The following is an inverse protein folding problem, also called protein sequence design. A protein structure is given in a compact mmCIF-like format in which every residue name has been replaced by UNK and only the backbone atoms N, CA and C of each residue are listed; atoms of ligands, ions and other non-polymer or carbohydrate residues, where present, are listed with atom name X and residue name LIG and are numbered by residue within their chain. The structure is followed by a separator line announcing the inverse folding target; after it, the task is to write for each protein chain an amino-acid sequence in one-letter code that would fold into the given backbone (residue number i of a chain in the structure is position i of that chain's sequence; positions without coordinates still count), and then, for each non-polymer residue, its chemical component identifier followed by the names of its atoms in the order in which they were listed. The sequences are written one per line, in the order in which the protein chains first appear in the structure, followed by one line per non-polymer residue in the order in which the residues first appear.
data_IF_462932072359
#
_entry.id   IF_462932072359
#
_cell.length_a   1.000
_cell.length_b   1.000
_cell.length_c   1.000
_cell.angle_alpha   90.00
_cell.angle_beta   90.00
_cell.angle_gamma   90.00
#
_symmetry.space_group_name_H-M   'P 1'
#
loop_
_entity.id
_entity.type
_entity.pdbx_description
1 polymer ?
#
# COMPACT_ATOMS: atom_id res chain seq x y z
N UNK A 1 -57.05 51.83 -5.89
CA UNK A 1 -56.04 53.24 -6.60
C UNK A 1 -54.72 51.68 -7.09
N UNK A 2 -54.60 51.86 -8.42
CA UNK A 2 -54.68 52.54 -9.31
C UNK A 2 -53.01 53.09 -9.13
N UNK A 3 -51.69 52.41 -9.54
CA UNK A 3 -51.13 52.56 -11.26
C UNK A 3 -49.99 51.49 -11.54
N UNK A 4 -49.65 50.99 -12.76
CA UNK A 4 -49.73 51.12 -14.09
C UNK A 4 -48.90 50.39 -14.49
N UNK A 5 -48.93 50.38 -15.69
CA UNK A 5 -48.49 49.41 -17.12
C UNK A 5 -46.75 49.60 -17.32
N UNK A 6 -46.43 48.59 -18.20
CA UNK A 6 -45.27 48.26 -19.25
C UNK A 6 -43.60 48.45 -18.73
N UNK A 7 -43.08 48.10 -19.50
CA UNK A 7 -42.94 46.88 -20.47
C UNK A 7 -41.49 46.35 -20.95
N UNK A 8 -41.49 45.49 -22.03
CA UNK A 8 -40.27 45.57 -23.31
C UNK A 8 -39.36 44.59 -22.60
N UNK A 9 -39.26 42.90 -23.40
CA UNK A 9 -38.80 42.68 -24.13
C UNK A 9 -36.72 42.00 -24.10
N UNK A 10 -36.22 40.95 -25.02
CA UNK A 10 -36.35 40.14 -24.77
C UNK A 10 -34.62 39.75 -24.96
N UNK A 11 -34.60 38.16 -24.92
CA UNK A 11 -33.71 37.57 -25.35
C UNK A 11 -32.03 37.22 -24.41
N UNK A 12 -31.47 36.13 -24.37
CA UNK A 12 -30.36 35.58 -24.55
C UNK A 12 -30.35 33.95 -24.14
N UNK A 13 -30.69 33.14 -24.56
CA UNK A 13 -30.65 31.80 -24.82
C UNK A 13 -29.41 31.65 -24.24
N UNK A 14 -29.39 31.18 -22.86
CA UNK A 14 -27.94 30.68 -22.05
C UNK A 14 -28.02 29.13 -22.46
N UNK A 15 -27.22 28.46 -23.03
CA UNK A 15 -27.11 27.49 -23.12
C UNK A 15 -26.72 27.09 -21.50
N UNK A 16 -27.24 25.56 -21.48
CA UNK A 16 -26.22 25.49 -19.41
C UNK A 16 -25.08 24.68 -19.56
N UNK A 17 -24.18 25.49 -19.17
CA UNK A 17 -22.82 25.01 -18.97
C UNK A 17 -22.98 23.92 -17.83
N UNK A 18 -23.19 22.82 -18.20
CA UNK A 18 -22.92 21.67 -17.39
C UNK A 18 -21.55 22.14 -16.41
N UNK A 19 -21.52 21.65 -15.02
CA UNK A 19 -20.55 21.91 -14.77
C UNK A 19 -19.24 20.73 -15.04
N UNK A 20 -17.86 21.13 -15.06
CA UNK A 20 -17.06 20.10 -15.37
C UNK A 20 -17.34 18.98 -14.56
N UNK A 21 -18.08 17.99 -15.21
CA UNK A 21 -17.88 16.56 -14.82
C UNK A 21 -16.31 16.21 -14.35
N UNK A 22 -16.18 16.16 -13.62
CA UNK A 22 -14.57 15.98 -12.75
C UNK A 22 -15.12 14.35 -12.52
N UNK A 23 -14.40 13.70 -13.97
CA UNK A 23 -14.26 11.70 -13.88
C UNK A 23 -13.66 12.00 -12.08
N UNK A 24 -14.44 10.81 -11.48
CA UNK A 24 -13.67 9.81 -10.54
C UNK A 24 -12.15 9.81 -11.14
N UNK A 25 -11.43 10.29 -10.63
CA UNK A 25 -9.55 9.73 -10.26
C UNK A 25 -10.08 8.06 -9.88
N UNK A 26 -10.25 6.98 -11.11
CA UNK A 26 -10.04 5.70 -11.09
C UNK A 26 -9.01 5.96 -10.20
N UNK A 27 -8.25 5.82 -8.95
CA UNK A 27 -6.82 5.31 -7.98
C UNK A 27 -7.25 3.80 -8.31
N UNK A 28 -5.80 3.03 -7.52
CA UNK A 28 -5.76 1.40 -7.79
C UNK A 28 -7.33 1.20 -6.75
N UNK A 29 -8.11 0.15 -7.31
CA UNK A 29 -9.55 -0.44 -6.97
C UNK A 29 -8.73 -1.59 -6.15
N UNK A 30 -8.87 -1.27 -4.85
CA UNK A 30 -8.38 -3.22 -4.38
C UNK A 30 -9.77 -4.22 -5.05
N UNK A 31 -9.48 -5.35 -5.60
CA UNK A 31 -10.62 -6.22 -5.97
C UNK A 31 -11.83 -6.75 -5.04
N UNK A 32 -12.58 -6.89 -5.27
CA UNK A 32 -13.87 -7.27 -3.93
C UNK A 32 -13.47 -8.69 -3.59
N UNK A 33 -12.75 -9.74 -4.25
CA UNK A 33 -12.84 -10.95 -4.67
C UNK A 33 -11.06 -11.21 -3.83
N UNK A 34 -10.38 -9.82 -3.57
CA UNK A 34 -8.73 -10.33 -3.35
C UNK A 34 -8.82 -10.88 -1.96
N UNK A 35 -7.66 -12.10 -2.12
CA UNK A 35 -7.20 -12.86 -0.92
C UNK A 35 -7.16 -12.54 0.47
N UNK A 36 -7.54 -11.71 1.19
CA UNK A 36 -7.13 -11.32 2.88
C UNK A 36 -6.41 -12.11 3.61
N UNK A 37 -5.36 -12.24 3.82
CA UNK A 37 -4.04 -12.62 4.24
C UNK A 37 -3.32 -12.03 5.76
N UNK A 38 -3.38 -12.83 6.43
CA UNK A 38 -2.57 -11.91 7.94
C UNK A 38 -1.58 -11.72 7.23
N UNK A 39 -0.67 -10.30 8.04
CA UNK A 39 0.48 -9.56 8.61
C UNK A 39 1.54 -10.91 8.98
N UNK A 40 1.22 -11.78 9.08
CA UNK A 40 2.34 -12.86 9.97
C UNK A 40 2.10 -14.33 9.04
N UNK A 41 1.57 -14.12 7.95
CA UNK A 41 0.94 -15.67 7.13
C UNK A 41 1.55 -14.66 5.97
N UNK A 42 2.60 -13.64 5.78
CA UNK A 42 2.36 -13.34 4.20
C UNK A 42 4.13 -13.73 3.52
N UNK A 43 3.71 -14.43 2.30
CA UNK A 43 4.84 -15.18 1.70
C UNK A 43 5.76 -14.42 1.02
N UNK A 44 6.47 -14.88 0.69
CA UNK A 44 7.46 -13.98 -0.28
C UNK A 44 7.05 -14.42 -1.68
N UNK A 45 7.03 -12.93 -2.64
CA UNK A 45 6.50 -13.03 -3.89
C UNK A 45 4.97 -12.21 -3.90
N UNK A 46 3.94 -12.56 -2.74
CA UNK A 46 3.18 -12.10 -2.26
C UNK A 46 3.02 -10.33 -2.72
N UNK A 47 2.13 -10.00 -3.77
CA UNK A 47 1.70 -8.86 -4.42
C UNK A 47 0.76 -8.37 -3.74
N UNK A 48 0.56 -6.80 -3.11
CA UNK A 48 -0.14 -6.52 -1.94
C UNK A 48 -1.01 -4.55 -2.69
N UNK A 49 -2.19 -4.85 -3.14
CA UNK A 49 -2.48 -3.58 -3.89
C UNK A 49 -2.44 -2.16 -3.04
N UNK A 50 -2.12 -0.96 -3.07
CA UNK A 50 -2.15 0.08 -2.68
C UNK A 50 -3.75 -0.16 -1.78
N UNK A 51 -3.63 0.04 -0.54
CA UNK A 51 -4.46 0.38 0.12
C UNK A 51 -4.53 1.24 1.40
N UNK A 52 -5.31 2.46 1.33
CA UNK A 52 -5.20 3.58 2.14
C UNK A 52 -5.44 3.30 3.51
N UNK A 53 -4.74 2.92 4.75
CA UNK A 53 -4.92 2.14 6.09
C UNK A 53 -5.47 2.68 6.96
N UNK A 54 -6.39 2.89 7.24
CA UNK A 54 -6.89 3.22 8.40
C UNK A 54 -6.15 2.75 9.99
N UNK A 55 -5.95 2.96 11.09
CA UNK A 55 -5.19 2.37 12.16
C UNK A 55 -5.86 0.49 12.46
N UNK A 56 -5.20 -0.03 12.51
CA UNK A 56 -5.39 -1.39 13.16
C UNK A 56 -5.75 -2.25 12.23
N UNK A 57 -4.74 -2.40 10.90
CA UNK A 57 -5.35 -3.74 9.83
C UNK A 57 -4.38 -4.66 10.60
N UNK A 58 -5.66 -5.39 10.80
CA UNK A 58 -4.93 -7.17 10.88
C UNK A 58 -4.23 -8.19 9.17
N UNK A 59 -5.27 -7.83 8.39
CA UNK A 59 -5.12 -8.74 7.02
C UNK A 59 -5.00 -7.84 5.90
N UNK A 60 -4.07 -7.95 5.16
CA UNK A 60 -4.19 -7.45 3.85
C UNK A 60 -4.87 -7.99 2.68
N UNK A 61 -5.49 -7.59 1.65
CA UNK A 61 -5.32 -8.56 0.49
C UNK A 61 -3.97 -8.48 -0.37
N UNK A 62 -4.02 -9.01 -1.24
CA UNK A 62 -3.39 -10.22 -1.83
C UNK A 62 -3.73 -10.14 -2.93
N UNK A 63 -2.96 -9.93 -3.88
CA UNK A 63 -3.05 -10.32 -5.46
C UNK A 63 -2.09 -10.71 -6.52
N UNK A 64 -2.49 -11.05 -7.96
CA UNK A 64 -1.30 -11.70 -8.70
C UNK A 64 -0.84 -10.55 -9.01
N UNK A 65 0.57 -10.75 -9.18
CA UNK A 65 1.75 -9.56 -9.50
C UNK A 65 1.34 -8.86 -11.27
N UNK A 66 0.56 -9.77 -11.59
CA UNK A 66 0.31 -8.89 -12.56
C UNK A 66 -1.25 -8.24 -12.75
N UNK A 67 -1.53 -7.87 -11.89
CA UNK A 67 -2.13 -6.90 -11.34
C UNK A 67 -1.40 -5.26 -11.14
N UNK A 68 -2.05 -4.30 -10.78
CA UNK A 68 -1.47 -3.09 -10.91
C UNK A 68 -1.37 -3.02 -9.25
N UNK A 69 -0.25 -3.29 -8.41
CA UNK A 69 -0.06 -3.19 -7.00
C UNK A 69 0.98 -1.80 -6.42
N UNK A 70 1.40 -1.81 -5.28
CA UNK A 70 2.51 -1.11 -4.90
C UNK A 70 3.37 -1.70 -4.17
N UNK A 71 3.16 -3.08 -3.22
CA UNK A 71 4.12 -3.87 -2.65
C UNK A 71 4.19 -5.06 -2.63
N UNK A 72 5.37 -5.67 -2.29
CA UNK A 72 5.80 -6.91 -2.80
C UNK A 72 6.29 -7.49 -1.69
N UNK A 73 6.39 -8.64 -0.87
CA UNK A 73 6.83 -8.98 0.19
C UNK A 73 8.34 -9.96 -0.31
N UNK A 74 9.61 -9.95 -0.05
CA UNK A 74 10.79 -9.88 -0.38
C UNK A 74 11.38 -10.95 0.15
N UNK A 75 11.45 -10.76 1.68
CA UNK A 75 12.13 -11.50 2.33
C UNK A 75 10.93 -11.65 3.58
N UNK A 76 11.64 -12.63 4.02
CA UNK A 76 10.76 -13.47 5.75
C UNK A 76 11.54 -14.19 6.34
N UNK A 77 11.58 -14.07 7.78
CA UNK A 77 12.56 -14.16 8.83
C UNK A 77 12.18 -14.48 10.29
N UNK A 78 12.58 -15.50 11.21
CA UNK A 78 11.91 -15.58 12.75
C UNK A 78 13.19 -14.82 13.37
N UNK A 79 12.88 -14.57 13.98
CA UNK A 79 13.76 -13.38 15.29
C UNK A 79 13.79 -14.97 16.23
N UNK A 80 15.27 -15.30 17.09
CA UNK A 80 15.16 -15.89 17.82
C UNK A 80 14.42 -16.12 18.83
N UNK A 81 14.50 -17.11 19.56
CA UNK A 81 13.17 -17.55 20.29
C UNK A 81 13.78 -17.20 21.77
N UNK A 82 12.66 -16.56 22.69
CA UNK A 82 13.01 -16.11 24.20
C UNK A 82 11.91 -14.82 24.73
N UNK A 83 12.42 -14.41 25.64
CA UNK A 83 11.74 -12.93 26.31
C UNK A 83 11.12 -12.30 25.04
N UNK A 84 10.24 -11.65 24.91
CA UNK A 84 10.43 -10.38 24.33
C UNK A 84 11.41 -9.11 24.15
N UNK A 85 12.48 -8.83 23.10
CA UNK A 85 13.61 -8.58 23.00
C UNK A 85 12.57 -6.92 23.17
N UNK A 86 11.73 -6.14 22.72
CA UNK A 86 11.38 -4.67 22.67
C UNK A 86 10.79 -4.63 21.79
N UNK A 87 10.16 -3.60 21.14
CA UNK A 87 9.83 -2.79 20.34
C UNK A 87 10.51 -1.96 19.38
N UNK A 88 11.72 -1.75 20.30
CA UNK A 88 12.82 -0.52 19.64
C UNK A 88 14.02 -2.16 18.91
N UNK A 89 14.25 -2.92 19.44
CA UNK A 89 15.15 -4.09 19.43
C UNK A 89 14.88 -5.10 17.95
N UNK A 90 13.76 -5.24 18.45
CA UNK A 90 12.35 -5.79 16.87
C UNK A 90 12.69 -5.67 15.92
N UNK A 91 12.35 -3.94 15.62
CA UNK A 91 12.69 -2.91 15.19
C UNK A 91 13.63 -2.40 14.13
N UNK A 92 14.80 -2.86 15.12
CA UNK A 92 16.12 -2.59 14.72
C UNK A 92 16.83 -4.06 13.68
N UNK A 93 16.27 -5.26 14.51
CA UNK A 93 16.91 -6.64 14.01
C UNK A 93 15.69 -6.26 12.32
N UNK A 94 14.72 -6.38 12.40
CA UNK A 94 14.58 -6.11 10.96
C UNK A 94 14.65 -5.02 10.30
N UNK A 95 15.17 -4.21 10.04
CA UNK A 95 15.91 -2.95 9.54
C UNK A 95 16.59 -3.32 8.62
N UNK A 96 17.98 -3.69 10.17
CA UNK A 96 19.15 -4.57 9.57
C UNK A 96 19.08 -5.56 9.01
N UNK A 97 18.43 -6.54 8.79
CA UNK A 97 18.06 -7.84 7.91
C UNK A 97 17.14 -7.66 6.53
N UNK A 98 16.29 -6.92 6.42
CA UNK A 98 15.84 -6.49 5.29
C UNK A 98 16.34 -5.09 4.65
N UNK A 99 17.06 -4.58 5.19
CA UNK A 99 18.53 -3.64 4.04
C UNK A 99 19.08 -4.68 3.81
N UNK A 100 19.94 -5.87 4.46
CA UNK A 100 21.08 -6.68 3.91
C UNK A 100 20.34 -7.89 2.74
N UNK A 101 19.35 -7.90 2.79
CA UNK A 101 18.04 -8.79 1.92
C UNK A 101 18.10 -7.97 0.28
N UNK A 102 17.67 -6.73 0.52
CA UNK A 102 16.92 -6.08 -0.46
C UNK A 102 17.21 -6.22 -1.71
N UNK A 103 18.77 -5.75 -1.70
CA UNK A 103 19.70 -6.15 -3.45
C UNK A 103 19.60 -7.61 -3.69
N UNK A 104 19.28 -8.58 -2.82
CA UNK A 104 19.38 -9.93 -3.42
C UNK A 104 18.29 -9.92 -4.54
N UNK A 105 17.19 -9.21 -3.85
CA UNK A 105 15.54 -9.27 -4.61
C UNK A 105 15.47 -8.42 -5.40
N UNK A 106 15.88 -6.71 -5.44
CA UNK A 106 15.99 -5.87 -6.34
C UNK A 106 16.53 -5.73 -7.44
N UNK A 107 17.80 -6.48 -6.94
CA UNK A 107 19.26 -6.26 -7.97
C UNK A 107 19.85 -4.66 -7.91
N UNK A 108 19.12 -3.72 -7.12
CA UNK A 108 19.98 -2.80 -6.78
C UNK A 108 20.12 -2.48 -4.87
N UNK A 109 21.44 -2.02 -4.59
CA UNK A 109 21.51 -1.62 -3.48
C UNK A 109 20.24 -1.05 -2.68
N UNK A 110 20.09 -0.89 -1.63
CA UNK A 110 18.39 0.26 -0.97
C UNK A 110 19.11 1.88 -1.37
N UNK A 111 20.21 1.79 -1.47
CA UNK A 111 20.72 3.28 -1.69
C UNK A 111 20.51 4.04 -2.98
N UNK A 112 20.56 3.09 -4.08
CA UNK A 112 20.34 3.49 -5.24
C UNK A 112 19.46 3.24 -5.43
N UNK A 113 18.80 2.60 -5.20
CA UNK A 113 17.22 2.12 -5.66
C UNK A 113 16.10 3.19 -5.73
N UNK A 114 15.08 3.08 -6.28
CA UNK A 114 14.07 4.39 -6.22
C UNK A 114 13.22 3.07 -5.69
N UNK A 115 12.82 2.37 -5.32
CA UNK A 115 12.17 1.05 -4.26
C UNK A 115 12.26 1.40 -2.97
N UNK A 116 11.46 1.52 -1.94
CA UNK A 116 11.96 1.80 -0.72
C UNK A 116 11.19 0.52 -0.20
N UNK A 117 11.37 0.49 0.95
CA UNK A 117 10.78 -0.71 2.09
C UNK A 117 10.54 -0.59 3.39
N UNK A 118 9.21 -1.46 3.83
CA UNK A 118 9.02 -1.48 5.07
C UNK A 118 8.66 -3.00 5.87
N UNK A 119 8.58 -2.69 7.34
CA UNK A 119 8.73 -4.20 7.78
C UNK A 119 7.48 -4.27 8.68
N UNK A 120 6.42 -5.52 8.46
CA UNK A 120 5.95 -6.03 9.63
C UNK A 120 7.07 -6.48 10.58
N UNK A 121 6.33 -6.81 12.00
CA UNK A 121 7.23 -7.00 13.29
C UNK A 121 6.46 -7.67 13.92
N UNK A 122 6.89 -8.67 14.65
CA UNK A 122 5.99 -9.34 16.32
C UNK A 122 5.83 -8.22 17.18
N UNK A 123 4.60 -8.12 17.57
CA UNK A 123 4.01 -7.22 19.11
C UNK A 123 4.64 -8.42 20.15
N UNK A 124 4.68 -7.91 21.41
CA UNK A 124 4.72 -8.52 22.76
C UNK A 124 3.46 -9.32 22.88
N UNK A 125 1.98 -8.65 22.13
CA UNK A 125 0.82 -9.38 22.26
C UNK A 125 1.19 -10.67 21.26
N UNK A 126 2.10 -10.56 20.08
CA UNK A 126 1.54 -11.69 19.18
C UNK A 126 2.90 -13.01 19.77
N UNK A 127 4.09 -12.12 19.73
CA UNK A 127 4.95 -12.50 20.72
C UNK A 127 4.63 -14.14 21.77
N UNK A 128 3.60 -13.95 22.59
CA UNK A 128 3.18 -14.30 23.48
C UNK A 128 2.12 -15.31 23.22
N UNK A 129 1.91 -15.22 21.88
CA UNK A 129 1.06 -16.62 21.07
C UNK A 129 1.93 -17.06 20.06
N UNK A 130 3.37 -16.73 20.18
CA UNK A 130 4.37 -17.49 19.53
C UNK A 130 4.78 -16.63 18.07
N UNK A 131 4.09 -15.77 17.69
CA UNK A 131 4.86 -15.27 16.86
C UNK A 131 6.32 -14.77 16.99
N UNK A 132 7.39 -14.98 15.79
CA UNK A 132 8.43 -14.65 15.77
C UNK A 132 9.15 -13.50 14.64
N UNK A 133 8.09 -13.89 13.36
CA UNK A 133 8.41 -13.78 11.93
C UNK A 133 8.49 -12.17 12.03
N UNK A 134 9.56 -12.01 11.14
CA UNK A 134 9.42 -10.34 10.16
C UNK A 134 8.82 -10.41 8.80
N UNK A 135 8.39 -9.48 8.66
CA UNK A 135 8.10 -9.53 7.27
C UNK A 135 8.63 -8.13 6.51
N UNK A 136 9.42 -8.69 5.45
CA UNK A 136 10.08 -7.48 4.43
C UNK A 136 9.37 -7.65 3.60
N UNK A 137 8.81 -5.95 3.15
CA UNK A 137 8.34 -5.46 1.84
C UNK A 137 8.61 -4.52 1.45
N UNK A 138 8.94 -4.58 0.12
CA UNK A 138 9.43 -3.79 -0.83
C UNK A 138 8.22 -2.71 -0.90
N UNK A 139 8.33 -1.94 -1.89
CA UNK A 139 7.23 -1.02 -2.19
C UNK A 139 8.05 0.33 -2.93
N UNK A 140 6.79 0.86 -3.78
CA UNK A 140 7.05 1.76 -5.02
C UNK A 140 5.94 2.47 -5.00
N UNK A 141 6.13 3.84 -5.08
CA UNK A 141 5.25 5.45 -5.01
C UNK A 141 4.30 5.46 -5.74
N UNK A 142 4.88 4.59 -7.34
CA UNK A 142 3.12 4.53 -8.27
C UNK A 142 3.15 2.87 -8.51
N UNK A 143 1.82 3.07 -8.88
CA UNK A 143 1.54 1.40 -9.49
C UNK A 143 2.45 0.32 -10.29
N UNK A 144 2.35 -0.35 -9.72
CA UNK A 144 3.62 -1.58 -11.13
C UNK A 144 2.33 -2.36 -11.36
N UNK A 145 3.02 -3.30 -12.16
CA UNK A 145 2.80 -4.57 -12.98
C UNK A 145 3.73 -5.59 -13.23
N UNK A 146 3.55 -6.64 -12.73
CA UNK A 146 4.85 -7.85 -12.46
C UNK A 146 5.14 -7.20 -11.34
N UNK A 147 6.24 -8.89 -11.15
CA UNK A 147 7.42 -8.39 -9.31
C UNK A 147 8.17 -7.55 -9.94
N UNK A 148 8.79 -6.42 -8.93
CA UNK A 148 9.92 -6.18 -8.54
C UNK A 148 11.10 -6.39 -8.36
N UNK A 149 11.34 -8.73 -8.42
CA UNK A 149 11.98 -8.77 -8.46
C UNK A 149 13.15 -8.78 -9.44
N UNK A 150 14.48 -8.61 -9.27
CA UNK A 150 15.56 -8.15 -10.41
C UNK A 150 14.90 -7.02 -11.19
N UNK A 151 14.33 -6.07 -10.82
CA UNK A 151 13.77 -4.89 -11.57
C UNK A 151 14.92 -3.69 -11.75
N UNK A 152 15.88 -3.90 -11.49
CA UNK A 152 17.07 -2.97 -10.95
C UNK A 152 16.80 -1.56 -11.38
N UNK A 153 15.99 -1.26 -10.05
CA UNK A 153 15.33 0.32 -10.35
C UNK A 153 15.40 1.00 -8.35
#
# INVERSE_FOLDING_TARGET
MSFGSAGTSPETGGTPIAPPTTAPSDGPTVPDDAEQVGWADLEVGQCIPYVDWEEDVYYVPVVSCDQPHTDEVYFTFDIDDGDFPGDEEVSRIADERCIAEFEAFVGYAYADSVLDFYWSVPTQRTWRMGDREVVCIVYSYEDVTGTVQGAAR
#
